data_IF_416686401866
#
_entry.id   IF_416686401866
#
_cell.length_a   1.000
_cell.length_b   1.000
_cell.length_c   1.000
_cell.angle_alpha   90.00
_cell.angle_beta   90.00
_cell.angle_gamma   90.00
#
_symmetry.space_group_name_H-M   'P 1'
#
loop_
_entity.id
_entity.type
_entity.pdbx_description
1 polymer ?
#
# COMPACT_ATOMS: atom_id res chain seq x y z
N UNK A 1 -12.18 -9.86 5.11
CA UNK A 1 -13.11 -8.94 5.36
C UNK A 1 -15.05 -9.45 5.57
N UNK A 2 -15.37 -8.45 6.61
CA UNK A 2 -17.39 -9.15 7.11
C UNK A 2 -17.64 -8.96 6.43
N UNK A 3 -18.88 -9.57 5.66
CA UNK A 3 -19.96 -9.13 4.41
C UNK A 3 -21.27 -9.17 5.55
N UNK A 4 -21.57 -9.04 5.29
CA UNK A 4 -23.43 -8.50 6.16
C UNK A 4 -24.82 -8.44 5.10
N UNK A 5 -25.74 -8.82 5.57
CA UNK A 5 -26.64 -8.81 5.05
C UNK A 5 -27.31 -6.81 5.54
N UNK A 6 -27.70 -5.93 4.71
CA UNK A 6 -28.40 -4.80 5.14
C UNK A 6 -29.10 -4.88 5.48
N UNK A 7 -30.66 -5.52 5.17
CA UNK A 7 -32.02 -5.68 5.73
C UNK A 7 -31.72 -6.50 7.42
N UNK A 8 -30.91 -7.41 7.65
CA UNK A 8 -30.71 -7.72 8.94
C UNK A 8 -30.15 -6.43 9.66
N UNK A 9 -28.68 -5.96 9.52
CA UNK A 9 -28.35 -5.10 9.93
C UNK A 9 -29.31 -3.77 10.43
N UNK A 10 -30.10 -3.19 9.83
CA UNK A 10 -31.31 -2.09 9.74
C UNK A 10 -32.06 -2.49 10.65
N UNK A 11 -32.57 -4.28 10.78
CA UNK A 11 -33.52 -4.84 11.75
C UNK A 11 -33.03 -5.36 13.25
N UNK A 12 -31.51 -4.60 13.05
CA UNK A 12 -30.60 -5.05 14.79
C UNK A 12 -30.26 -6.49 14.77
N UNK A 13 -30.68 -6.77 13.99
CA UNK A 13 -29.40 -8.43 13.57
C UNK A 13 -28.46 -8.83 13.07
N UNK A 14 -27.19 -9.26 13.53
CA UNK A 14 -26.01 -9.46 13.06
C UNK A 14 -25.98 -10.97 11.92
N UNK A 15 -26.63 -10.66 11.06
CA UNK A 15 -26.10 -11.60 9.87
C UNK A 15 -25.01 -10.97 8.84
N UNK A 16 -24.28 -12.37 8.71
CA UNK A 16 -23.22 -12.44 8.06
C UNK A 16 -21.84 -13.46 7.91
N UNK A 17 -20.57 -13.21 7.21
CA UNK A 17 -19.39 -13.77 7.69
C UNK A 17 -18.20 -13.46 7.35
N UNK A 18 -17.24 -13.66 7.41
CA UNK A 18 -15.90 -13.48 7.47
C UNK A 18 -15.82 -14.29 5.80
N UNK A 19 -15.14 -13.60 5.10
CA UNK A 19 -14.85 -13.93 3.96
C UNK A 19 -13.29 -13.50 3.60
N UNK A 20 -12.54 -13.82 2.95
CA UNK A 20 -10.99 -14.02 2.61
C UNK A 20 -11.22 -13.14 1.38
N UNK A 21 -10.80 -12.17 1.35
CA UNK A 21 -10.70 -10.89 0.31
C UNK A 21 -10.01 -11.23 -0.51
N UNK A 22 -8.91 -11.94 -0.52
CA UNK A 22 -7.88 -12.53 -1.39
C UNK A 22 -8.45 -13.32 -2.53
N UNK A 23 -9.72 -13.68 -2.47
CA UNK A 23 -10.82 -14.86 -3.20
C UNK A 23 -10.75 -13.73 -5.10
N UNK A 24 -11.06 -14.46 -5.83
CA UNK A 24 -11.42 -13.71 -6.94
C UNK A 24 -12.91 -13.19 -6.92
N UNK A 25 -13.33 -11.96 -7.82
CA UNK A 25 -14.48 -11.42 -7.01
C UNK A 25 -15.50 -12.21 -7.47
N UNK A 26 -15.62 -12.84 -8.52
CA UNK A 26 -16.94 -13.96 -8.47
C UNK A 26 -16.80 -14.75 -7.20
N UNK A 27 -16.12 -15.20 -6.70
CA UNK A 27 -16.33 -16.17 -5.92
C UNK A 27 -16.42 -15.04 -4.43
N UNK A 28 -16.13 -13.85 -4.16
CA UNK A 28 -16.67 -12.57 -3.45
C UNK A 28 -18.51 -12.56 -3.24
N UNK A 29 -18.65 -12.52 -4.98
CA UNK A 29 -19.80 -11.80 -4.75
C UNK A 29 -21.04 -13.39 -4.40
N UNK A 30 -20.28 -14.35 -4.74
CA UNK A 30 -20.96 -15.90 -4.58
C UNK A 30 -21.36 -16.46 -2.70
N UNK A 31 -20.32 -15.85 -2.56
CA UNK A 31 -20.09 -15.55 -0.96
C UNK A 31 -21.47 -14.55 -0.53
N UNK A 32 -21.47 -13.51 -0.80
CA UNK A 32 -22.36 -12.46 -0.38
C UNK A 32 -23.52 -12.92 -0.61
N UNK A 33 -24.00 -13.74 -1.86
CA UNK A 33 -25.32 -14.42 -2.47
C UNK A 33 -25.65 -15.33 -1.10
N UNK A 34 -24.85 -16.54 -1.02
CA UNK A 34 -25.02 -17.43 0.13
C UNK A 34 -25.56 -16.81 1.57
N UNK A 35 -24.54 -15.39 2.22
CA UNK A 35 -24.93 -14.42 2.81
C UNK A 35 -26.33 -14.23 3.06
N UNK A 36 -26.86 -13.50 1.93
CA UNK A 36 -28.12 -12.92 1.90
C UNK A 36 -29.39 -14.33 1.77
N UNK A 37 -29.24 -15.25 0.83
CA UNK A 37 -30.08 -16.08 1.10
C UNK A 37 -30.44 -17.27 2.36
N UNK A 38 -29.16 -16.92 2.82
CA UNK A 38 -29.44 -17.50 4.27
C UNK A 38 -30.01 -16.19 5.47
N UNK A 39 -30.23 -15.65 5.02
CA UNK A 39 -30.96 -14.27 5.96
C UNK A 39 -32.36 -14.54 6.28
N UNK A 40 -33.08 -14.46 7.85
CA UNK A 40 -34.22 -14.36 8.39
C UNK A 40 -35.12 -13.11 7.66
N UNK A 41 -34.52 -12.11 7.26
CA UNK A 41 -35.64 -11.25 6.54
C UNK A 41 -35.93 -11.47 5.05
N UNK A 42 -37.14 -11.28 5.69
CA UNK A 42 -37.96 -11.22 3.87
C UNK A 42 -36.96 -10.10 2.63
N UNK A 43 -37.22 -10.62 1.62
CA UNK A 43 -36.27 -9.96 0.57
C UNK A 43 -35.08 -9.15 0.79
N UNK A 44 -34.24 -10.01 1.62
CA UNK A 44 -32.57 -9.45 1.51
C UNK A 44 -31.68 -9.48 0.53
N UNK A 45 -31.70 -8.54 -0.44
CA UNK A 45 -31.17 -8.60 -2.05
C UNK A 45 -30.05 -7.46 -1.70
N UNK A 46 -29.76 -6.85 -0.51
CA UNK A 46 -29.12 -6.10 -0.42
C UNK A 46 -27.66 -6.72 0.71
N UNK A 47 -26.25 -6.24 0.44
CA UNK A 47 -25.20 -7.06 1.06
C UNK A 47 -24.18 -5.47 1.66
N UNK A 48 -23.80 -5.61 2.75
CA UNK A 48 -22.64 -4.53 2.85
C UNK A 48 -21.30 -4.92 3.39
N UNK A 49 -20.25 -4.43 3.70
CA UNK A 49 -18.62 -4.30 3.85
C UNK A 49 -18.94 -3.68 4.96
N UNK A 50 -18.89 -4.49 6.22
CA UNK A 50 -18.90 -3.73 7.62
C UNK A 50 -17.54 -3.63 8.72
N UNK A 51 -16.69 -4.60 8.07
CA UNK A 51 -15.70 -4.78 8.86
C UNK A 51 -14.37 -5.35 8.43
N UNK A 52 -13.07 -5.23 8.25
CA UNK A 52 -12.45 -5.49 7.98
C UNK A 52 -10.84 -5.75 8.61
N UNK A 53 -9.74 -6.78 8.05
CA UNK A 53 -8.73 -6.89 8.44
C UNK A 53 -7.71 -6.81 7.81
N UNK A 54 -6.54 -6.58 8.54
CA UNK A 54 -5.19 -6.85 7.34
C UNK A 54 -4.87 -5.37 6.48
N UNK A 55 -6.18 -4.75 5.97
CA UNK A 55 -5.85 -3.11 5.01
C UNK A 55 -4.77 -2.03 5.78
N UNK A 56 -4.61 -2.24 7.29
CA UNK A 56 -4.14 -0.65 7.41
C UNK A 56 -4.64 -0.02 7.89
N UNK A 57 -4.18 1.94 7.24
CA UNK A 57 -5.11 3.03 7.76
C UNK A 57 -6.46 3.28 6.72
N UNK A 58 -5.95 2.29 5.27
CA UNK A 58 -6.67 1.84 4.62
C UNK A 58 -8.62 2.02 4.59
N UNK A 59 -9.64 3.12 3.92
CA UNK A 59 -10.51 3.05 4.41
C UNK A 59 -10.94 2.81 3.67
N UNK A 60 -12.18 1.12 3.69
CA UNK A 60 -13.15 0.43 2.47
C UNK A 60 -14.67 1.30 3.11
N UNK A 61 -15.02 2.06 1.58
CA UNK A 61 -16.64 1.76 2.05
C UNK A 61 -17.19 0.74 2.18
N UNK A 62 -18.37 0.91 2.36
CA UNK A 62 -19.60 -0.41 3.10
C UNK A 62 -19.83 -1.03 1.30
N UNK A 63 -19.76 -0.32 0.55
CA UNK A 63 -19.92 -0.59 -1.04
C UNK A 63 -19.12 -0.59 -2.13
N UNK A 64 -17.88 -0.84 -1.47
CA UNK A 64 -16.18 -0.88 -2.44
C UNK A 64 -16.88 -2.31 -3.77
N UNK A 65 -16.19 -2.19 -4.64
CA UNK A 65 -16.29 -3.30 -5.28
C UNK A 65 -15.42 -4.26 -5.12
N UNK A 66 -15.88 -5.61 -5.41
CA UNK A 66 -15.34 -6.74 -5.28
C UNK A 66 -13.79 -6.90 -5.84
N UNK A 67 -13.84 -6.37 -6.85
CA UNK A 67 -12.72 -6.04 -7.88
C UNK A 67 -11.22 -4.96 -6.93
N UNK A 68 -11.87 -4.05 -6.78
CA UNK A 68 -10.83 -3.10 -5.98
C UNK A 68 -10.12 -4.05 -4.70
N UNK A 69 -11.14 -4.79 -4.06
CA UNK A 69 -11.24 -5.08 -2.69
C UNK A 69 -10.13 -6.51 -2.57
N UNK A 70 -10.87 -6.73 -3.93
CA UNK A 70 -9.63 -8.38 -4.24
C UNK A 70 -8.32 -8.42 -4.17
N UNK A 71 -8.03 -6.54 -5.35
CA UNK A 71 -6.75 -6.52 -5.66
C UNK A 71 -5.87 -5.87 -4.65
N UNK A 72 -6.61 -4.98 -3.86
CA UNK A 72 -6.09 -4.79 -3.00
C UNK A 72 -5.24 -5.80 -1.76
N UNK A 73 -6.62 -6.75 -1.21
CA UNK A 73 -6.33 -7.61 -0.91
C UNK A 73 -4.95 -8.72 -1.13
N UNK A 74 -4.85 -9.00 -2.54
CA UNK A 74 -3.96 -9.86 -3.02
C UNK A 74 -2.58 -9.26 -3.40
N UNK A 75 -2.33 -7.27 -3.17
CA UNK A 75 -1.35 -6.95 -3.12
C UNK A 75 -0.75 -6.74 -1.87
N UNK A 76 -1.34 -6.91 -0.96
CA UNK A 76 -1.36 -7.06 0.79
C UNK A 76 -0.93 -8.19 0.86
N UNK A 77 -1.18 -9.38 0.38
CA UNK A 77 -1.06 -10.55 0.59
C UNK A 77 0.42 -11.18 -0.23
N UNK A 78 0.71 -10.52 -1.67
CA UNK A 78 1.82 -10.78 -2.25
C UNK A 78 3.14 -9.88 -1.53
N UNK A 79 2.82 -8.21 -1.44
CA UNK A 79 3.88 -7.17 -1.56
C UNK A 79 3.91 -6.90 0.67
N UNK A 80 3.40 -7.68 1.01
CA UNK A 80 2.99 -7.16 2.75
C UNK A 80 2.87 -5.99 2.85
N UNK A 81 3.79 -5.39 4.12
CA UNK A 81 3.05 -4.25 4.83
C UNK A 81 3.74 -3.02 4.09
N UNK A 82 4.42 -3.15 2.86
CA UNK A 82 5.03 -2.35 1.97
C UNK A 82 3.90 -1.43 0.99
N UNK A 83 3.37 -2.56 1.21
CA UNK A 83 1.94 -1.98 -0.24
C UNK A 83 0.76 -1.07 0.52
N UNK A 84 0.76 -1.63 1.83
CA UNK A 84 -0.60 -0.63 2.72
C UNK A 84 0.02 0.48 2.78
N UNK A 85 1.63 0.54 3.13
CA UNK A 85 1.96 1.97 3.08
C UNK A 85 2.09 3.02 1.66
N UNK A 86 2.37 2.20 0.74
CA UNK A 86 1.83 2.52 -0.54
C UNK A 86 0.35 2.63 -0.98
N UNK A 87 -0.75 2.24 -0.71
CA UNK A 87 -2.17 2.57 -0.51
C UNK A 87 -2.69 3.98 0.24
N UNK A 88 -1.86 3.80 0.96
CA UNK A 88 -1.97 5.29 2.01
C UNK A 88 -1.16 6.88 0.87
N UNK A 89 -0.40 6.47 0.54
CA UNK A 89 0.38 7.66 -0.05
C UNK A 89 -0.26 7.66 -1.15
N UNK A 90 -0.98 6.95 -1.93
CA UNK A 90 -1.56 7.09 -3.20
C UNK A 90 -3.09 7.80 -3.00
N UNK A 91 -3.84 7.00 -1.65
CA UNK A 91 -4.76 7.00 -1.68
C UNK A 91 -5.03 8.61 -0.63
N UNK A 92 -5.33 10.07 -1.67
CA UNK A 92 -5.57 11.62 -0.90
C UNK A 92 -6.65 11.41 0.16
N UNK A 93 -7.65 10.52 0.29
CA UNK A 93 -8.67 10.58 1.61
C UNK A 93 -9.98 11.02 0.59
N UNK A 94 -9.79 11.29 -0.38
CA UNK A 94 -11.16 12.08 -0.69
C UNK A 94 -12.24 11.53 -1.47
N UNK A 95 -11.93 9.92 -1.69
CA UNK A 95 -12.15 9.55 -3.10
C UNK A 95 -11.98 7.54 -3.43
N UNK A 96 -12.87 7.28 -3.46
CA UNK A 96 -12.70 5.64 -4.00
C UNK A 96 -11.25 5.62 -4.77
N UNK A 97 -10.47 4.18 -4.05
CA UNK A 97 -9.29 3.33 -4.29
C UNK A 97 -9.17 3.64 -5.97
N UNK A 98 -8.18 3.75 -6.60
CA UNK A 98 -7.95 3.73 -7.82
C UNK A 98 -6.82 2.73 -7.66
N UNK A 99 -7.54 1.91 -8.49
CA UNK A 99 -6.93 0.07 -8.84
C UNK A 99 -5.96 0.24 -9.90
N UNK A 100 -5.96 1.09 -10.26
CA UNK A 100 -4.49 1.30 -11.54
C UNK A 100 -3.45 1.32 -10.82
N UNK A 101 -3.57 2.65 -10.14
CA UNK A 101 -2.24 3.54 -9.17
C UNK A 101 -2.17 2.11 -8.47
N UNK A 102 -3.06 1.42 -7.79
CA UNK A 102 -2.25 0.51 -6.86
C UNK A 102 -1.44 -0.40 -7.72
N UNK A 103 -1.76 -1.16 -8.51
CA UNK A 103 -1.74 -2.09 -9.23
C UNK A 103 -0.17 -1.45 -9.87
N UNK A 104 0.35 -0.39 -9.89
CA UNK A 104 1.73 0.13 -10.34
C UNK A 104 2.87 -0.13 -9.14
N UNK A 105 2.27 -0.07 -7.50
CA UNK A 105 3.20 -0.89 -6.66
C UNK A 105 4.88 -1.07 -7.08
N UNK A 106 4.83 -1.99 -8.02
CA UNK A 106 6.42 -2.99 -8.25
C UNK A 106 6.89 -1.52 -8.76
N UNK A 107 6.95 -0.41 -9.72
CA UNK A 107 7.04 0.19 -10.48
C UNK A 107 7.50 1.61 -9.67
N UNK A 108 6.80 1.92 -8.61
CA UNK A 108 7.08 2.82 -7.85
C UNK A 108 8.03 2.18 -6.35
N UNK A 109 7.51 1.38 -6.18
CA UNK A 109 9.08 0.83 -4.89
C UNK A 109 10.17 0.66 -5.19
N UNK A 110 10.89 1.36 -4.35
CA UNK A 110 12.44 1.51 -4.28
C UNK A 110 13.35 0.82 -3.63
N UNK A 111 12.32 -0.37 -2.55
CA UNK A 111 12.94 -1.02 -1.73
C UNK A 111 13.03 -0.53 -0.42
N UNK A 112 13.41 -1.57 0.58
CA UNK A 112 13.57 -1.28 2.33
C UNK A 112 14.72 -0.66 2.24
N UNK A 113 15.31 -0.16 2.92
CA UNK A 113 16.69 0.46 3.57
C UNK A 113 16.78 0.59 5.08
N UNK A 114 17.64 1.15 5.47
CA UNK A 114 18.37 0.79 7.23
C UNK A 114 17.90 2.27 7.78
N UNK A 115 18.04 3.11 6.51
CA UNK A 115 17.24 4.43 6.76
C UNK A 115 17.71 5.69 5.36
N UNK A 116 16.81 6.77 5.11
CA UNK A 116 17.30 7.39 3.80
C UNK A 116 18.33 7.69 3.80
N UNK A 117 19.35 7.87 4.31
CA UNK A 117 20.89 7.73 4.26
C UNK A 117 21.17 6.41 3.55
N UNK A 118 20.71 5.43 4.43
CA UNK A 118 21.24 4.29 3.13
C UNK A 118 21.11 4.02 2.40
N UNK A 119 19.49 4.44 1.64
CA UNK A 119 19.11 4.52 0.41
C UNK A 119 19.77 5.48 -0.64
N UNK A 120 19.82 6.38 0.38
CA UNK A 120 21.27 7.52 -0.64
C UNK A 120 22.43 7.38 -1.01
N UNK A 121 23.02 6.41 -0.09
CA UNK A 121 24.16 5.94 -0.59
C UNK A 121 24.23 5.19 -1.39
N UNK A 122 23.14 4.04 -1.37
CA UNK A 122 22.61 3.15 -2.22
C UNK A 122 22.85 3.36 -3.88
N UNK A 123 22.02 4.31 -3.98
CA UNK A 123 21.20 4.90 -5.08
C UNK A 123 22.69 5.68 -5.51
N UNK A 124 23.41 6.64 -4.69
CA UNK A 124 25.01 7.63 -5.10
C UNK A 124 25.72 6.35 -6.35
N UNK A 125 25.73 5.24 -4.92
CA UNK A 125 26.90 4.10 -5.76
C UNK A 125 26.23 3.24 -7.08
N UNK A 126 24.99 3.31 -7.16
CA UNK A 126 24.46 2.45 -8.47
C UNK A 126 24.42 3.51 -9.48
N UNK A 127 24.30 4.49 -9.89
CA UNK A 127 24.37 5.53 -10.37
C UNK A 127 26.08 5.88 -10.50
N UNK A 128 26.98 5.53 -9.96
CA UNK A 128 28.42 5.79 -9.66
C UNK A 128 28.59 7.07 -9.88
N UNK A 129 28.17 8.13 -8.45
CA UNK A 129 28.70 9.52 -8.34
C UNK A 129 29.59 9.50 -7.13
N UNK A 130 29.73 8.28 -6.46
CA UNK A 130 30.67 8.67 -5.47
C UNK A 130 32.12 8.08 -6.23
N UNK A 131 31.94 7.25 -7.61
CA UNK A 131 34.02 6.92 -8.44
C UNK A 131 33.78 8.30 -9.08
N UNK A 132 32.62 8.61 -9.88
CA UNK A 132 32.81 10.20 -10.69
C UNK A 132 33.38 10.91 -10.15
N UNK A 133 32.67 11.73 -8.95
CA UNK A 133 32.99 13.04 -8.16
C UNK A 133 34.85 12.54 -7.59
N UNK A 134 35.08 11.31 -7.11
CA UNK A 134 36.62 10.83 -6.88
C UNK A 134 37.45 11.05 -8.22
N UNK A 135 37.07 10.56 -9.19
CA UNK A 135 38.04 10.85 -10.38
C UNK A 135 38.18 12.16 -11.07
N UNK A 136 37.45 13.49 -10.23
CA UNK A 136 37.91 14.90 -10.75
C UNK A 136 38.99 15.35 -9.81
N UNK A 137 38.88 14.54 -8.72
CA UNK A 137 39.63 15.33 -7.80
C UNK A 137 41.25 14.32 -7.95
N UNK A 138 42.20 15.10 -7.60
CA UNK A 138 43.39 14.54 -7.56
C UNK A 138 43.65 13.38 -6.36
N UNK A 139 44.01 12.50 -6.66
CA UNK A 139 44.39 11.11 -5.81
C UNK A 139 44.84 11.25 -4.32
N UNK A 140 45.39 12.34 -4.11
CA UNK A 140 45.76 12.55 -2.36
C UNK A 140 44.58 13.47 -1.86
N UNK A 141 43.42 13.74 -2.76
CA UNK A 141 42.10 14.33 -2.31
C UNK A 141 40.94 13.39 -2.18
N UNK A 142 40.96 12.70 -2.41
CA UNK A 142 39.67 11.50 -3.11
C UNK A 142 39.44 10.69 -1.23
N UNK A 143 40.23 10.64 -0.41
CA UNK A 143 40.26 10.19 0.91
C UNK A 143 39.76 11.21 1.80
N UNK A 144 39.40 12.48 1.30
CA UNK A 144 38.60 13.02 2.12
C UNK A 144 37.95 13.53 1.60
N UNK A 145 37.11 13.36 0.64
CA UNK A 145 35.51 14.21 0.04
C UNK A 145 34.72 12.89 0.82
N UNK A 146 33.24 13.20 1.10
CA UNK A 146 32.54 12.03 1.44
C UNK A 146 31.53 12.65 0.53
N UNK A 147 30.55 12.59 0.45
CA UNK A 147 29.08 12.82 -0.31
C UNK A 147 28.11 13.15 1.04
N UNK A 148 27.30 14.11 1.66
CA UNK A 148 26.74 14.02 2.39
C UNK A 148 25.35 13.32 1.44
N UNK A 149 25.25 12.10 2.33
CA UNK A 149 23.77 11.51 1.82
C UNK A 149 22.60 11.76 2.42
N UNK A 150 22.96 12.24 3.69
CA UNK A 150 21.63 12.44 4.66
C UNK A 150 20.68 14.25 3.76
N UNK A 151 21.80 14.81 3.27
CA UNK A 151 21.12 15.96 2.65
C UNK A 151 21.11 16.00 1.25
N UNK A 152 21.49 14.52 0.97
CA UNK A 152 20.97 14.21 -0.62
C UNK A 152 19.60 13.36 -0.24
N UNK A 153 19.57 12.56 0.54
CA UNK A 153 17.99 12.22 0.61
C UNK A 153 16.63 12.65 1.22
N UNK A 154 17.27 14.16 2.35
CA UNK A 154 16.39 15.31 2.47
C UNK A 154 16.20 16.52 1.46
N UNK A 155 17.10 16.34 0.22
CA UNK A 155 16.77 17.30 -0.99
C UNK A 155 15.41 16.01 -1.62
N UNK A 156 15.86 14.46 -2.04
CA UNK A 156 14.90 14.02 -2.83
C UNK A 156 13.71 14.02 -2.48
N UNK A 157 13.34 13.80 -1.29
CA UNK A 157 12.49 14.07 -0.32
C UNK A 157 11.32 15.33 -0.58
N UNK A 158 12.18 16.79 -0.04
CA UNK A 158 11.46 17.90 -0.39
C UNK A 158 11.61 18.26 -1.94
N UNK A 159 12.12 17.66 -2.81
CA UNK A 159 11.73 18.24 -4.12
C UNK A 159 10.58 17.19 -4.50
N UNK A 160 10.11 16.07 -3.40
CA UNK A 160 8.72 15.50 -3.58
C UNK A 160 9.30 14.05 -5.37
N UNK A 161 10.46 13.87 -4.98
CA UNK A 161 10.51 12.89 -6.53
C UNK A 161 10.91 11.29 -5.26
N UNK A 162 11.00 11.39 -3.93
CA UNK A 162 10.69 9.93 -3.14
C UNK A 162 9.96 10.48 -2.06
N UNK A 163 9.56 9.53 -1.72
CA UNK A 163 8.54 9.48 -0.03
C UNK A 163 9.49 8.48 0.83
N UNK A 164 9.82 8.37 2.04
CA UNK A 164 9.97 7.57 2.63
C UNK A 164 9.21 7.08 3.66
N UNK A 165 8.77 6.20 4.58
CA UNK A 165 7.54 5.39 5.37
C UNK A 165 8.26 4.35 6.24
N UNK A 166 8.10 4.98 6.83
CA UNK A 166 9.26 3.56 8.20
C UNK A 166 8.26 2.54 8.18
N UNK A 167 8.72 1.60 8.33
CA UNK A 167 8.97 0.06 8.23
C UNK A 167 8.31 -0.29 9.81
N UNK A 168 7.39 -1.15 10.06
CA UNK A 168 7.12 -1.38 11.03
C UNK A 168 8.50 -2.80 11.81
N UNK A 169 9.47 -2.89 10.85
CA UNK A 169 10.26 -3.86 11.39
C UNK A 169 11.43 -3.31 11.49
N UNK A 170 11.54 -1.86 11.28
CA UNK A 170 13.01 -1.10 10.84
C UNK A 170 13.36 -0.45 9.95
N UNK A 171 13.84 0.13 9.91
CA UNK A 171 13.55 1.41 8.20
C UNK A 171 12.77 1.57 7.95
N UNK A 172 13.34 1.91 6.23
CA UNK A 172 12.07 2.69 5.91
C UNK A 172 12.06 2.07 4.23
N UNK A 173 10.60 2.19 3.86
CA UNK A 173 10.58 1.90 2.67
C UNK A 173 10.21 2.96 1.60
N UNK A 174 10.74 2.79 0.53
CA UNK A 174 10.99 4.51 -0.44
C UNK A 174 10.17 3.56 -1.79
N UNK A 175 9.06 5.08 -1.99
CA UNK A 175 8.70 5.03 -3.06
C UNK A 175 8.97 6.29 -3.91
N UNK A 176 8.71 6.08 -5.39
CA UNK A 176 9.10 7.30 -6.26
C UNK A 176 7.63 7.84 -6.06
N UNK A 177 7.28 9.06 -6.53
CA UNK A 177 5.97 10.12 -6.15
C UNK A 177 5.64 9.83 -7.39
N UNK A 178 4.63 10.05 -7.90
CA UNK A 178 3.32 10.06 -8.99
C UNK A 178 3.66 11.19 -9.80
#
# INVERSE_FOLDING_TARGET
MWIASLADYNNGRLHGAWVDATRDPEDLEQAAWRILAGSPEPDAEEWVIHDYDGFGRLQLGEYESFEDLSAVANGIAEHGPAFVAWSEIVWDGGGPLDHDVLTEFPDYYMGHHDSPEAWAEAMCNDLGYTLEAGAQLPEAMQPYVRLDYQAFAEDMRLSGEVSFTESPEGGVWVFRSL
#
